data_IF_110483248216
#
_entry.id   IF_110483248216
#
_cell.length_a   1.000
_cell.length_b   1.000
_cell.length_c   1.000
_cell.angle_alpha   90.00
_cell.angle_beta   90.00
_cell.angle_gamma   90.00
#
_symmetry.space_group_name_H-M   'P 1'
#
loop_
_entity.id
_entity.type
_entity.pdbx_description
1 polymer ?
#
# COMPACT_ATOMS: atom_id res chain seq x y z
N UNK A 1 8.53 16.60 -22.18
CA UNK A 1 8.96 16.28 -20.75
C UNK A 1 8.22 16.75 -19.82
N UNK A 2 7.19 16.40 -19.86
CA UNK A 2 5.64 16.94 -18.55
C UNK A 2 4.96 16.11 -17.21
N UNK A 3 5.36 15.03 -18.32
CA UNK A 3 4.40 13.84 -17.29
C UNK A 3 5.23 12.80 -16.23
N UNK A 4 6.44 13.05 -16.54
CA UNK A 4 7.20 12.28 -15.42
C UNK A 4 7.24 12.96 -14.08
N UNK A 5 7.01 14.68 -13.60
CA UNK A 5 6.98 15.09 -12.83
C UNK A 5 5.60 14.79 -11.99
N UNK A 6 4.24 14.43 -12.82
CA UNK A 6 3.22 14.25 -12.44
C UNK A 6 2.87 13.35 -11.48
N UNK A 7 3.38 12.03 -11.93
CA UNK A 7 3.70 10.85 -11.20
C UNK A 7 4.64 10.85 -10.13
N UNK A 8 4.96 12.03 -9.45
CA UNK A 8 5.85 11.88 -8.05
C UNK A 8 4.74 12.33 -6.92
N UNK A 9 3.90 13.29 -6.91
CA UNK A 9 3.21 13.57 -6.11
C UNK A 9 1.83 13.11 -5.49
N UNK A 10 0.94 11.94 -6.30
CA UNK A 10 0.11 12.20 -6.38
C UNK A 10 -0.90 11.22 -7.02
N UNK A 11 -1.23 10.26 -7.37
CA UNK A 11 -2.59 10.05 -7.64
C UNK A 11 -3.48 8.57 -7.34
N UNK A 12 -4.77 8.62 -6.77
CA UNK A 12 -6.07 8.22 -6.86
C UNK A 12 -6.42 9.43 -7.89
N UNK A 13 -5.83 8.36 -9.23
CA UNK A 13 -6.72 8.91 -10.83
C UNK A 13 -8.12 8.84 -10.53
N UNK A 14 -9.01 10.02 -10.65
CA UNK A 14 -10.02 9.36 -11.57
C UNK A 14 -10.71 9.16 -12.91
N UNK A 15 -11.51 8.31 -13.04
CA UNK A 15 -12.01 7.71 -14.52
C UNK A 15 -11.73 8.67 -15.38
N UNK A 16 -11.87 10.14 -15.17
CA UNK A 16 -11.45 10.78 -16.34
C UNK A 16 -10.07 11.38 -16.72
N UNK A 17 -8.97 11.18 -15.02
CA UNK A 17 -7.80 11.32 -15.72
C UNK A 17 -7.50 10.09 -15.91
N UNK A 18 -7.54 8.77 -15.71
CA UNK A 18 -6.98 7.61 -16.11
C UNK A 18 -7.37 7.71 -18.01
N UNK A 19 -8.64 7.94 -18.44
CA UNK A 19 -9.00 7.89 -19.58
C UNK A 19 -7.96 9.36 -20.34
N UNK A 20 -8.01 10.45 -19.75
CA UNK A 20 -6.49 10.90 -20.61
C UNK A 20 -5.52 10.91 -20.25
N UNK A 21 -5.08 10.05 -19.80
CA UNK A 21 -3.50 9.56 -19.43
C UNK A 21 -3.25 8.13 -20.55
N UNK A 22 -4.62 7.29 -20.81
CA UNK A 22 -4.72 6.82 -21.89
C UNK A 22 -4.53 6.76 -23.10
N UNK A 23 -5.29 8.20 -23.70
CA UNK A 23 -5.20 9.05 -24.55
C UNK A 23 -3.93 9.35 -24.99
N UNK A 24 -3.51 10.13 -24.31
CA UNK A 24 -2.15 10.59 -24.31
C UNK A 24 -1.40 9.65 -24.81
N UNK A 25 -0.68 8.43 -23.94
CA UNK A 25 0.20 7.19 -24.12
C UNK A 25 -0.39 6.78 -25.20
N UNK A 26 -1.44 6.69 -26.03
CA UNK A 26 -2.04 6.24 -27.18
C UNK A 26 -0.72 7.08 -28.57
N UNK A 27 -1.23 8.33 -28.53
CA UNK A 27 -0.38 9.45 -29.19
C UNK A 27 1.02 9.36 -28.83
N UNK A 28 1.74 9.13 -28.33
CA UNK A 28 3.05 9.29 -27.84
C UNK A 28 4.04 8.30 -28.94
N UNK A 29 5.11 8.84 -29.05
CA UNK A 29 6.44 8.08 -30.14
C UNK A 29 6.68 6.53 -29.25
N UNK A 30 7.12 5.56 -29.84
CA UNK A 30 7.33 4.52 -29.28
C UNK A 30 8.19 4.28 -28.30
N UNK A 31 9.12 5.32 -28.23
CA UNK A 31 10.50 4.79 -26.93
C UNK A 31 9.85 5.87 -25.82
N UNK A 32 9.18 6.85 -26.05
CA UNK A 32 8.76 7.46 -25.15
C UNK A 32 7.29 6.91 -24.12
N UNK A 33 6.98 6.41 -24.95
CA UNK A 33 5.12 5.21 -24.40
C UNK A 33 6.44 4.52 -23.91
N UNK A 34 7.00 3.30 -23.94
CA UNK A 34 7.54 2.53 -23.57
C UNK A 34 8.22 2.78 -22.30
N UNK A 35 8.65 3.59 -21.93
CA UNK A 35 9.23 4.47 -20.69
C UNK A 35 8.10 4.96 -19.64
N UNK A 36 7.26 5.00 -20.35
CA UNK A 36 5.82 5.98 -19.28
C UNK A 36 4.87 4.29 -19.30
N UNK A 37 5.07 3.38 -20.03
CA UNK A 37 4.69 2.15 -19.67
C UNK A 37 5.52 1.32 -18.39
N UNK A 38 6.58 1.07 -18.42
CA UNK A 38 8.00 1.00 -17.50
C UNK A 38 7.19 1.72 -16.24
N UNK A 39 7.37 3.28 -16.19
CA UNK A 39 7.16 3.69 -15.27
C UNK A 39 5.77 3.29 -14.43
N UNK A 40 4.58 3.52 -15.09
CA UNK A 40 3.35 3.04 -14.51
C UNK A 40 3.39 1.44 -13.85
N UNK A 41 4.15 0.16 -14.37
CA UNK A 41 4.37 -1.32 -14.06
C UNK A 41 4.77 -1.26 -13.08
N UNK A 42 6.06 -0.18 -12.59
CA UNK A 42 6.90 0.26 -11.48
C UNK A 42 5.99 0.67 -10.01
N UNK A 43 5.04 1.30 -10.54
CA UNK A 43 4.40 2.15 -9.49
C UNK A 43 2.88 1.24 -9.25
N UNK A 44 2.90 0.81 -10.17
CA UNK A 44 1.53 -0.30 -9.75
C UNK A 44 1.74 -1.44 -8.67
N UNK A 45 3.13 -2.26 -9.24
CA UNK A 45 3.71 -3.58 -8.38
C UNK A 45 4.10 -2.72 -7.20
N UNK A 46 4.78 -1.67 -7.06
CA UNK A 46 5.09 -1.44 -5.52
C UNK A 46 4.05 -0.87 -4.63
N UNK A 47 2.89 -0.09 -5.32
CA UNK A 47 1.53 0.63 -4.56
C UNK A 47 0.83 -0.56 -4.17
N UNK A 48 1.08 -2.20 -5.33
CA UNK A 48 0.52 -3.43 -4.39
C UNK A 48 1.43 -4.06 -3.35
N UNK A 49 2.97 -4.07 -3.38
CA UNK A 49 3.43 -4.45 -2.28
C UNK A 49 3.65 -3.63 -1.16
N UNK A 50 3.10 -2.08 -0.91
CA UNK A 50 2.77 -1.08 -0.08
C UNK A 50 1.68 -1.63 1.05
N UNK A 51 0.29 -1.82 0.09
CA UNK A 51 -1.02 -2.15 0.56
C UNK A 51 -1.15 -3.38 0.92
N UNK A 52 -0.28 -4.33 0.33
CA UNK A 52 -0.59 -5.54 1.09
C UNK A 52 0.54 -5.36 2.73
N UNK A 53 1.24 -4.81 2.52
CA UNK A 53 2.53 -4.67 4.00
C UNK A 53 1.23 -4.12 5.11
N UNK A 54 1.09 -3.05 4.22
CA UNK A 54 -0.22 -2.13 5.01
C UNK A 54 -1.36 -2.55 5.92
N UNK A 55 -2.14 -3.28 4.40
CA UNK A 55 -3.19 -4.40 5.28
C UNK A 55 -3.00 -5.32 6.33
N UNK A 56 -1.63 -5.72 5.88
CA UNK A 56 -0.95 -7.05 7.15
C UNK A 56 -1.10 -6.21 8.40
N UNK A 57 -0.37 -5.24 7.93
CA UNK A 57 -0.06 -4.07 9.48
C UNK A 57 -1.50 -4.44 10.53
N UNK A 58 -2.38 -3.83 9.80
CA UNK A 58 -3.61 -3.31 10.27
C UNK A 58 -4.96 -4.46 10.70
N UNK A 59 -4.46 -5.35 9.43
CA UNK A 59 -5.29 -6.85 10.24
C UNK A 59 -4.28 -7.33 10.93
N UNK A 60 -3.10 -7.34 11.71
CA UNK A 60 -2.15 -7.84 12.86
C UNK A 60 -3.18 -6.89 14.33
N UNK A 61 -2.81 -5.69 13.71
CA UNK A 61 -3.42 -4.97 14.98
C UNK A 61 -4.71 -4.81 15.24
N UNK A 62 -5.95 -5.11 14.28
CA UNK A 62 -7.49 -5.50 15.03
C UNK A 62 -7.14 -6.78 15.33
N UNK A 63 -6.62 -7.87 15.07
CA UNK A 63 -6.62 -9.17 15.81
C UNK A 63 -6.09 -9.01 16.79
N UNK A 64 -5.12 -8.33 17.03
CA UNK A 64 -4.53 -8.32 18.61
C UNK A 64 -5.12 -7.28 19.58
N UNK A 65 -5.91 -6.14 19.34
CA UNK A 65 -6.87 -5.62 19.83
C UNK A 65 -8.29 -6.56 20.09
N UNK A 66 -8.65 -7.70 19.32
CA UNK A 66 -9.85 -8.16 19.30
C UNK A 66 -9.70 -9.39 20.31
N UNK A 67 -8.42 -9.65 20.77
CA UNK A 67 -8.02 -10.58 21.59
C UNK A 67 -8.09 -10.21 22.81
N UNK A 68 -7.47 -8.74 23.21
CA UNK A 68 -7.67 -8.10 24.03
C UNK A 68 -8.85 -7.95 24.42
N UNK A 69 -9.61 -7.29 23.54
CA UNK A 69 -10.85 -7.20 24.38
C UNK A 69 -11.72 -8.39 24.78
N UNK A 70 -11.14 -9.55 24.28
CA UNK A 70 -11.66 -10.94 25.15
C UNK A 70 -11.25 -10.95 26.29
N UNK A 71 -10.84 -10.65 26.76
CA UNK A 71 -9.69 -10.47 28.02
C UNK A 71 -8.49 -11.74 28.06
N UNK A 72 -7.62 -11.74 27.14
CA UNK A 72 -6.36 -12.43 26.89
C UNK A 72 -5.55 -11.78 27.13
N UNK A 73 -4.39 -11.88 28.00
CA UNK A 73 -3.14 -11.21 28.22
C UNK A 73 -2.43 -10.98 27.19
N UNK A 74 -1.36 -10.41 27.44
CA UNK A 74 -0.70 -9.62 26.45
C UNK A 74 0.46 -10.60 26.07
N UNK A 75 0.83 -11.74 27.29
CA UNK A 75 1.89 -13.13 27.10
C UNK A 75 1.30 -13.91 26.24
N UNK A 76 -0.25 -14.13 26.46
CA UNK A 76 -1.16 -14.90 26.23
C UNK A 76 -1.12 -14.21 24.17
N UNK A 77 -1.52 -13.60 23.85
CA UNK A 77 -1.32 -13.26 22.80
C UNK A 77 -0.18 -13.14 21.74
N UNK A 78 1.18 -13.09 22.40
CA UNK A 78 2.13 -12.94 22.11
C UNK A 78 3.07 -14.04 21.42
N UNK A 79 2.39 -14.85 22.50
CA UNK A 79 2.38 -16.37 22.03
C UNK A 79 1.30 -16.72 20.78
N UNK A 80 0.22 -16.50 20.46
CA UNK A 80 -0.76 -17.10 19.59
C UNK A 80 -0.27 -16.09 18.33
N UNK A 81 0.16 -14.97 18.63
CA UNK A 81 0.84 -14.32 17.12
C UNK A 81 2.54 -14.46 17.19
N UNK A 82 2.79 -14.98 17.55
CA UNK A 82 4.52 -14.83 17.78
C UNK A 82 4.67 -13.67 17.35
N UNK A 83 4.52 -12.78 18.68
CA UNK A 83 5.41 -11.57 18.52
C UNK A 83 5.74 -11.57 20.00
N UNK A 84 6.74 -10.75 20.41
CA UNK A 84 7.68 -10.17 21.81
C UNK A 84 6.28 -9.48 22.29
N UNK A 85 6.25 -9.69 23.60
CA UNK A 85 4.85 -8.93 24.74
C UNK A 85 5.45 -7.14 24.44
N UNK A 86 6.81 -6.61 23.90
CA UNK A 86 6.93 -5.44 23.93
C UNK A 86 6.24 -4.69 22.35
N UNK A 87 5.79 -6.06 21.57
CA UNK A 87 5.33 -5.22 20.50
C UNK A 87 3.76 -5.28 20.46
N UNK A 88 3.25 -6.22 21.37
CA UNK A 88 1.76 -6.33 21.23
C UNK A 88 1.20 -5.32 22.25
N UNK A 89 2.00 -4.59 23.32
CA UNK A 89 2.10 -3.39 24.09
C UNK A 89 2.19 -2.26 23.32
N UNK A 90 3.45 -2.27 22.30
CA UNK A 90 3.12 -0.82 21.49
C UNK A 90 1.94 -0.93 20.29
N UNK A 91 1.47 -2.04 19.74
CA UNK A 91 0.19 -2.09 18.67
C UNK A 91 -0.90 -1.99 19.84
N UNK A 92 -0.98 -2.04 20.88
CA UNK A 92 -2.35 -1.65 21.66
C UNK A 92 -2.55 -0.06 22.41
N UNK A 93 -1.18 0.57 22.11
CA UNK A 93 -0.68 2.13 22.87
C UNK A 93 -0.94 2.98 21.52
N UNK A 94 -0.89 2.46 20.19
CA UNK A 94 -1.48 3.24 19.20
C UNK A 94 -3.16 3.18 19.03
#
# INVERSE_FOLDING_TARGET
MILLGFFETYVKLSEEEEQQLQREVKTMETKEKEKVLELIISYEQKGRKEGMKEGMKEGMRRLIETMARKGMTNDEIARLVDLPVEEIERLLRE
#
